data_IF_656605235853
#
_entry.id   IF_656605235853
#
_cell.length_a   1.000
_cell.length_b   1.000
_cell.length_c   1.000
_cell.angle_alpha   90.00
_cell.angle_beta   90.00
_cell.angle_gamma   90.00
#
_symmetry.space_group_name_H-M   'P 1'
#
loop_
_entity.id
_entity.type
_entity.pdbx_description
1 polymer ?
#
# COMPACT_ATOMS: atom_id res chain seq x y z
N UNK A 1 15.18 0.58 -15.81
CA UNK A 1 15.27 0.90 -14.28
C UNK A 1 16.36 -0.02 -13.95
N UNK A 2 17.54 0.68 -14.57
CA UNK A 2 18.73 -0.52 -13.96
C UNK A 2 19.37 0.09 -12.36
N UNK A 3 18.99 1.30 -12.25
CA UNK A 3 18.81 2.02 -11.04
C UNK A 3 18.59 0.99 -9.71
N UNK A 4 17.57 0.40 -10.04
CA UNK A 4 17.39 -0.18 -8.91
C UNK A 4 18.10 -1.28 -8.50
N UNK A 5 18.73 -1.98 -9.46
CA UNK A 5 20.23 -2.91 -9.08
C UNK A 5 20.71 -2.58 -8.75
N UNK A 6 21.33 -0.85 -9.01
CA UNK A 6 23.17 -0.92 -8.40
C UNK A 6 22.80 -0.11 -7.12
N UNK A 7 21.26 0.68 -6.38
CA UNK A 7 20.84 1.19 -5.24
C UNK A 7 20.33 0.19 -4.41
N UNK A 8 20.71 -0.94 -4.51
CA UNK A 8 20.28 -2.07 -3.04
C UNK A 8 21.36 -1.34 -2.22
N UNK A 9 20.35 -1.63 -0.55
CA UNK A 9 20.71 -1.13 0.64
C UNK A 9 20.15 -0.25 0.96
N UNK A 10 19.49 0.55 0.33
CA UNK A 10 18.76 2.21 0.87
C UNK A 10 17.62 2.02 1.50
N UNK A 11 16.83 0.52 1.11
CA UNK A 11 15.50 -0.22 2.09
C UNK A 11 14.76 0.41 3.24
N UNK A 12 16.50 -0.12 4.13
CA UNK A 12 16.30 0.12 5.34
C UNK A 12 16.00 1.79 6.23
N UNK A 13 16.75 2.70 5.26
CA UNK A 13 17.16 3.86 5.12
C UNK A 13 15.89 4.85 5.15
N UNK A 14 15.48 4.46 3.76
CA UNK A 14 13.83 4.49 3.50
C UNK A 14 12.64 4.36 4.06
N UNK A 15 12.54 3.10 4.50
CA UNK A 15 11.45 2.80 5.48
C UNK A 15 11.91 3.51 7.01
N UNK A 16 12.90 3.36 7.28
CA UNK A 16 13.26 4.36 8.67
C UNK A 16 12.58 6.31 8.73
N UNK A 17 13.08 6.48 7.54
CA UNK A 17 12.79 8.03 6.97
C UNK A 17 11.18 7.91 7.16
N UNK A 18 10.58 6.83 6.15
CA UNK A 18 9.01 7.07 6.09
C UNK A 18 8.39 6.94 7.43
N UNK A 19 8.67 6.01 8.57
CA UNK A 19 8.00 5.61 9.13
C UNK A 19 8.36 6.79 10.66
N UNK A 20 9.69 7.56 10.75
CA UNK A 20 9.80 8.03 11.59
C UNK A 20 9.62 9.97 11.32
N UNK A 21 10.32 10.08 10.32
CA UNK A 21 10.37 11.52 9.56
C UNK A 21 8.70 12.03 9.33
N UNK A 22 8.67 10.78 8.26
CA UNK A 22 7.09 10.96 7.20
C UNK A 22 5.59 10.94 7.69
N UNK A 23 6.00 9.91 8.87
CA UNK A 23 4.83 9.52 9.66
C UNK A 23 4.84 9.80 10.73
N UNK A 24 5.55 9.71 12.11
CA UNK A 24 5.99 10.22 13.26
C UNK A 24 5.19 11.06 13.68
N UNK A 25 7.01 12.18 12.90
CA UNK A 25 6.66 13.50 13.25
C UNK A 25 5.83 14.51 13.04
N UNK A 26 4.82 14.32 11.78
CA UNK A 26 3.84 15.02 11.47
C UNK A 26 2.45 14.32 11.75
N UNK A 27 2.39 13.49 12.86
CA UNK A 27 0.97 12.90 13.71
C UNK A 27 0.37 12.30 12.16
N UNK A 28 1.43 11.83 10.94
CA UNK A 28 0.49 11.03 10.30
C UNK A 28 -0.22 11.85 9.75
N UNK A 29 -0.62 13.32 9.16
CA UNK A 29 -1.19 14.23 8.58
C UNK A 29 -1.03 13.91 7.55
N UNK A 30 0.48 13.69 6.50
CA UNK A 30 0.66 13.61 5.16
C UNK A 30 -0.24 12.57 4.90
N UNK A 31 0.06 11.26 5.52
CA UNK A 31 -0.34 10.14 5.01
C UNK A 31 -1.83 9.70 4.66
N UNK A 32 -2.47 10.58 5.94
CA UNK A 32 -4.20 11.06 6.03
C UNK A 32 -4.36 11.35 5.26
N UNK A 33 -3.77 12.39 4.30
CA UNK A 33 -4.15 13.19 3.26
C UNK A 33 -4.17 11.90 1.75
N UNK A 34 -2.99 10.92 1.84
CA UNK A 34 -2.88 10.49 0.18
C UNK A 34 -3.74 9.09 0.66
N UNK A 35 -4.06 9.03 1.89
CA UNK A 35 -5.37 7.65 2.30
C UNK A 35 -6.66 8.32 1.65
N UNK A 36 -6.59 9.37 1.84
CA UNK A 36 -7.95 10.14 1.50
C UNK A 36 -8.35 10.14 -0.01
N UNK A 37 -6.62 10.82 -1.04
CA UNK A 37 -6.72 10.55 -2.25
C UNK A 37 -7.14 8.98 -2.48
N UNK A 38 -6.96 7.89 -2.27
CA UNK A 38 -7.28 6.51 -2.15
C UNK A 38 -8.73 6.36 -2.53
N UNK A 39 -9.31 7.12 -0.80
CA UNK A 39 -10.78 6.68 -0.91
C UNK A 39 -11.57 7.32 -1.98
N UNK A 40 -11.19 8.49 -2.69
CA UNK A 40 -11.94 9.08 -3.89
C UNK A 40 -11.99 8.22 -4.50
N UNK A 41 -10.87 7.32 -5.01
CA UNK A 41 -11.18 6.51 -6.10
C UNK A 41 -11.70 5.24 -5.81
N UNK A 42 -11.70 4.97 -4.20
CA UNK A 42 -12.47 3.67 -4.39
C UNK A 42 -13.93 3.92 -4.32
N UNK A 43 -14.00 5.32 -4.20
CA UNK A 43 -15.60 5.60 -4.51
C UNK A 43 -15.86 5.78 -5.95
N UNK A 44 -15.43 6.26 -6.75
CA UNK A 44 -15.23 6.35 -8.02
C UNK A 44 -15.56 4.60 -8.30
N UNK A 45 -15.27 3.53 -7.92
CA UNK A 45 -14.68 2.01 -8.41
C UNK A 45 -16.33 1.82 -7.59
N UNK A 46 -17.18 2.05 -7.12
CA UNK A 46 -18.56 1.65 -6.44
C UNK A 46 -19.32 1.87 -7.31
N UNK A 47 -19.33 3.15 -7.81
CA UNK A 47 -19.83 3.50 -9.03
C UNK A 47 -20.41 2.97 -10.26
N UNK A 48 -18.77 2.37 -10.64
CA UNK A 48 -18.26 1.63 -11.90
C UNK A 48 -18.97 0.21 -12.25
N UNK A 49 -19.80 -0.02 -12.86
CA UNK A 49 -20.38 -1.72 -13.48
C UNK A 49 -19.18 -2.59 -14.19
N UNK A 50 -19.43 -3.63 -13.31
CA UNK A 50 -18.81 -5.09 -13.49
C UNK A 50 -18.14 -5.46 -12.36
N UNK A 51 -17.58 -6.46 -12.59
CA UNK A 51 -17.49 -7.50 -11.70
C UNK A 51 -15.34 -6.96 -11.83
N UNK A 52 -14.98 -7.06 -12.71
CA UNK A 52 -14.05 -6.48 -12.73
C UNK A 52 -13.28 -5.23 -11.59
N UNK A 53 -14.06 -4.46 -11.77
CA UNK A 53 -14.32 -2.98 -11.04
C UNK A 53 -14.77 -3.69 -9.58
N UNK A 54 -15.64 -4.24 -9.53
CA UNK A 54 -15.81 -4.82 -8.02
C UNK A 54 -14.83 -5.36 -7.27
N UNK A 55 -13.78 -6.10 -7.79
CA UNK A 55 -13.01 -7.16 -7.25
C UNK A 55 -11.62 -6.11 -6.95
N UNK A 56 -11.18 -5.34 -7.77
CA UNK A 56 -10.23 -3.98 -8.25
C UNK A 56 -10.55 -3.53 -6.99
N UNK A 57 -11.73 -2.80 -6.32
CA UNK A 57 -12.58 -2.07 -5.28
C UNK A 57 -11.90 -2.84 -3.83
N UNK A 58 -12.49 -3.87 -4.08
CA UNK A 58 -12.58 -5.20 -2.76
C UNK A 58 -11.30 -5.13 -2.55
N UNK A 59 -9.70 -5.16 -2.98
CA UNK A 59 -8.63 -5.36 -3.09
C UNK A 59 -7.96 -4.21 -2.48
N UNK A 60 -8.65 -3.05 -3.12
CA UNK A 60 -8.18 -1.67 -3.01
C UNK A 60 -8.48 -1.44 -1.66
N UNK A 61 -9.60 -1.29 -1.15
CA UNK A 61 -10.46 -0.96 0.23
C UNK A 61 -9.91 -1.89 1.28
N UNK A 62 -9.54 -3.25 1.06
CA UNK A 62 -8.54 -3.89 2.34
C UNK A 62 -7.30 -3.47 2.21
N UNK A 63 -6.29 -2.89 1.23
CA UNK A 63 -4.96 -2.12 1.26
C UNK A 63 -5.52 -1.24 2.16
N UNK A 64 -6.01 -0.15 1.84
CA UNK A 64 -6.37 1.39 2.11
C UNK A 64 -6.92 0.83 3.76
N UNK A 65 -7.51 0.12 3.96
CA UNK A 65 -7.51 -0.42 5.47
C UNK A 65 -6.44 -0.78 6.36
N UNK A 66 -5.39 -1.63 5.68
CA UNK A 66 -4.07 -2.20 6.42
C UNK A 66 -3.38 -0.63 6.41
N UNK A 67 -3.00 0.12 5.58
CA UNK A 67 -1.93 1.21 6.00
C UNK A 67 -2.99 2.06 7.13
N UNK A 68 -3.98 2.45 7.18
CA UNK A 68 -5.08 3.30 7.85
C UNK A 68 -4.17 2.93 9.42
N UNK A 69 -4.47 1.18 9.84
CA UNK A 69 -4.21 0.33 10.80
C UNK A 69 -2.84 0.62 11.25
N UNK A 70 -1.96 0.83 10.12
CA UNK A 70 -0.73 0.93 10.16
C UNK A 70 -0.28 1.96 10.59
N UNK A 71 -0.82 3.54 10.07
CA UNK A 71 -0.40 4.52 10.33
C UNK A 71 -0.68 5.06 10.96
N UNK A 72 -1.61 4.94 12.12
CA UNK A 72 -2.82 4.65 13.62
C UNK A 72 -1.69 3.95 14.48
N UNK A 73 -1.46 3.12 14.37
CA UNK A 73 -0.86 2.13 15.22
C UNK A 73 0.75 2.90 15.53
N UNK A 74 1.41 3.59 14.35
CA UNK A 74 2.73 3.66 14.02
C UNK A 74 2.84 5.60 15.22
N UNK A 75 1.76 6.23 14.86
CA UNK A 75 1.94 7.79 15.48
C UNK A 75 1.52 7.54 16.94
N UNK A 76 0.79 6.10 16.96
CA UNK A 76 0.35 5.99 18.88
C UNK A 76 1.53 5.11 19.67
N UNK A 77 2.05 4.84 18.62
CA UNK A 77 3.27 3.82 19.92
C UNK A 77 4.92 4.47 19.48
N UNK A 78 5.22 5.25 18.22
CA UNK A 78 6.59 5.86 18.28
C UNK A 78 7.13 6.50 19.37
N UNK A 79 6.23 7.39 20.14
CA UNK A 79 6.75 8.23 21.28
C UNK A 79 7.73 7.02 22.60
N UNK A 80 6.42 6.00 22.60
CA UNK A 80 6.63 5.07 23.56
C UNK A 80 7.62 3.69 23.52
N UNK A 81 7.56 3.48 22.03
CA UNK A 81 8.55 2.24 21.80
C UNK A 81 8.95 2.72 20.63
N UNK A 82 9.96 3.30 20.16
CA UNK A 82 10.62 3.41 18.58
C UNK A 82 11.04 1.89 18.20
N UNK A 83 11.41 1.02 18.69
CA UNK A 83 12.47 0.00 18.53
C UNK A 83 10.99 -0.84 17.78
N UNK A 84 10.02 -0.73 18.57
CA UNK A 84 8.57 -1.64 18.16
C UNK A 84 8.43 -1.24 16.36
N UNK A 85 7.99 0.19 16.14
CA UNK A 85 7.96 0.86 14.98
C UNK A 85 8.62 0.60 14.08
N UNK A 86 10.44 0.85 14.18
CA UNK A 86 11.37 0.38 13.14
C UNK A 86 11.31 -0.82 12.87
N UNK A 87 11.47 -2.18 13.89
CA UNK A 87 11.33 -3.23 13.87
C UNK A 87 10.33 -3.51 12.48
N UNK A 88 8.98 -2.51 12.37
CA UNK A 88 7.76 -2.86 11.21
C UNK A 88 8.02 -2.38 10.27
N UNK A 89 9.30 -1.54 10.24
CA UNK A 89 9.50 -0.03 9.44
C UNK A 89 9.58 -0.78 7.51
N UNK A 90 10.25 -1.61 7.84
CA UNK A 90 10.99 -2.58 5.61
C UNK A 90 9.20 -3.14 5.19
N UNK A 91 8.61 -3.99 6.28
CA UNK A 91 7.28 -4.06 5.85
C UNK A 91 6.12 -2.91 5.83
N UNK A 92 6.37 -1.83 6.35
CA UNK A 92 5.42 -1.28 6.24
C UNK A 92 5.90 -0.02 5.08
N UNK A 93 6.66 0.28 4.59
CA UNK A 93 7.48 0.06 3.20
C UNK A 93 7.31 -0.20 2.16
N UNK A 94 6.80 -2.00 2.36
CA UNK A 94 6.40 -2.70 1.32
C UNK A 94 5.08 -2.90 1.12
N UNK A 95 4.26 -1.88 2.29
CA UNK A 95 2.50 -2.10 2.34
C UNK A 95 2.31 -1.07 1.33
N UNK A 96 2.99 -0.02 1.87
CA UNK A 96 2.31 1.50 0.85
C UNK A 96 2.91 1.17 -0.30
N UNK A 97 4.21 0.44 -1.02
CA UNK A 97 4.77 0.34 -2.28
C UNK A 97 3.43 -0.28 -2.55
N UNK A 98 2.92 -1.52 -2.26
CA UNK A 98 1.96 -2.39 -3.07
C UNK A 98 0.47 -1.54 -3.02
N UNK A 99 -0.25 -0.78 -1.49
CA UNK A 99 -1.16 -0.17 -2.06
C UNK A 99 -0.80 1.03 -2.85
N UNK A 100 -0.36 2.13 -2.82
CA UNK A 100 0.01 3.00 -3.55
C UNK A 100 -0.29 2.14 -5.13
N UNK A 101 0.93 1.36 -5.07
CA UNK A 101 0.58 0.99 -6.71
C UNK A 101 -0.84 0.39 -7.23
N UNK A 102 -1.40 -0.23 -6.72
CA UNK A 102 -3.12 -0.96 -6.63
C UNK A 102 -3.93 0.36 -6.55
N UNK A 103 -3.57 1.62 -5.79
CA UNK A 103 -3.95 2.66 -5.99
C UNK A 103 -3.98 3.28 -7.71
N UNK A 104 -3.00 3.40 -8.23
CA UNK A 104 -2.62 4.15 -9.57
C UNK A 104 -2.93 2.97 -10.83
N UNK A 105 -3.18 1.15 -10.63
CA UNK A 105 -3.95 0.52 -11.36
C UNK A 105 -5.74 0.34 -10.97
N UNK A 106 -5.91 0.96 -10.22
CA UNK A 106 -7.55 1.33 -9.57
C UNK A 106 -7.80 2.41 -10.83
N UNK A 107 -6.71 3.42 -11.16
CA UNK A 107 -7.24 4.67 -11.53
C UNK A 107 -7.49 4.12 -13.03
N UNK A 108 -6.15 3.81 -13.63
CA UNK A 108 -5.54 3.13 -14.81
C UNK A 108 -7.06 2.34 -15.42
N UNK A 109 -7.61 1.84 -14.30
CA UNK A 109 -8.64 0.45 -14.80
C UNK A 109 -10.01 1.55 -14.99
N UNK A 110 -10.21 2.70 -13.96
CA UNK A 110 -11.46 3.46 -14.62
C UNK A 110 -11.10 4.34 -15.66
N UNK A 111 -10.13 4.51 -16.07
CA UNK A 111 -9.37 5.73 -17.45
C UNK A 111 -10.47 4.56 -18.23
N UNK A 112 -9.52 2.87 -18.68
CA UNK A 112 -9.72 2.69 -19.53
C UNK A 112 -11.69 1.65 -19.77
N UNK A 113 -11.69 1.66 -18.99
CA UNK A 113 -13.47 1.42 -18.92
C UNK A 113 -14.27 2.39 -19.60
N UNK A 114 -13.87 3.82 -18.77
CA UNK A 114 -14.35 5.07 -19.45
C UNK A 114 -14.36 5.20 -21.19
N UNK A 115 -12.88 4.74 -21.71
CA UNK A 115 -12.45 4.65 -22.70
C UNK A 115 -13.04 3.58 -23.95
N UNK A 116 -13.29 2.57 -23.05
CA UNK A 116 -14.10 1.39 -23.54
C UNK A 116 -15.37 1.69 -24.42
N UNK A 117 -16.26 2.43 -23.26
CA UNK A 117 -17.35 3.14 -23.23
C UNK A 117 -17.86 4.17 -24.37
N UNK A 118 -16.88 5.09 -24.28
CA UNK A 118 -16.88 5.88 -25.42
C UNK A 118 -16.70 5.48 -26.81
N UNK A 119 -16.14 3.95 -26.80
CA UNK A 119 -15.98 3.59 -28.16
C UNK A 119 -14.24 4.49 -28.47
N UNK A 120 -13.45 4.58 -27.99
CA UNK A 120 -12.58 5.56 -28.37
C UNK A 120 -10.93 4.69 -28.13
N UNK A 121 -10.17 4.68 -29.21
CA UNK A 121 -9.07 4.24 -29.12
C UNK A 121 -8.79 2.58 -29.41
N UNK A 122 -7.90 2.01 -29.14
CA UNK A 122 -7.70 0.00 -28.88
C UNK A 122 -8.08 -0.01 -27.76
N UNK A 123 -9.50 -1.00 -28.28
CA UNK A 123 -10.15 -1.59 -27.06
C UNK A 123 -9.25 -2.36 -26.41
N UNK A 124 -8.64 -3.20 -27.11
CA UNK A 124 -7.68 -4.45 -26.83
C UNK A 124 -6.98 -3.92 -25.95
N UNK A 125 -6.33 -2.55 -25.94
CA UNK A 125 -5.58 -2.32 -25.21
C UNK A 125 -5.69 -2.25 -23.78
N UNK A 126 -7.21 -1.38 -23.68
CA UNK A 126 -7.93 -1.21 -22.68
C UNK A 126 -8.30 -2.56 -21.90
N UNK A 127 -8.68 -3.11 -22.26
CA UNK A 127 -9.19 -4.07 -22.01
C UNK A 127 -7.95 -5.24 -20.92
N UNK A 128 -6.72 -5.07 -22.02
CA UNK A 128 -5.66 -5.47 -20.97
C UNK A 128 -5.05 -4.54 -19.61
N UNK A 129 -5.50 -3.22 -19.60
CA UNK A 129 -5.26 -2.53 -18.63
C UNK A 129 -6.14 -3.03 -17.22
N UNK A 130 -7.46 -2.78 -17.33
CA UNK A 130 -8.47 -3.90 -16.36
C UNK A 130 -7.96 -5.24 -16.07
N UNK A 131 -7.65 -5.95 -17.12
CA UNK A 131 -7.09 -7.51 -16.42
C UNK A 131 -5.78 -7.43 -15.84
N UNK A 132 -5.42 -6.41 -16.47
CA UNK A 132 -3.51 -6.07 -15.51
C UNK A 132 -3.91 -5.72 -13.60
N UNK A 133 -4.87 -5.00 -13.87
CA UNK A 133 -5.33 -4.04 -12.80
C UNK A 133 -6.24 -5.06 -11.36
N UNK A 134 -7.34 -6.22 -12.24
CA UNK A 134 -7.76 -7.12 -11.59
C UNK A 134 -6.41 -8.20 -11.04
N UNK A 135 -5.73 -8.18 -12.31
CA UNK A 135 -4.53 -9.12 -11.59
C UNK A 135 -4.26 -8.57 -10.39
N UNK A 136 -3.31 -7.59 -10.51
CA UNK A 136 -2.84 -6.97 -9.41
C UNK A 136 -3.88 -6.70 -7.86
N UNK A 137 -5.07 -6.18 -8.31
CA UNK A 137 -5.82 -6.81 -6.58
C UNK A 137 -5.98 -8.30 -6.54
N UNK A 138 -5.74 -9.10 -6.95
CA UNK A 138 -6.11 -10.75 -6.79
C UNK A 138 -4.89 -11.24 -6.05
N UNK A 139 -3.81 -10.90 -6.92
CA UNK A 139 -2.35 -11.20 -6.48
C UNK A 139 -1.74 -10.11 -5.66
N UNK A 140 -1.48 -9.46 -5.61
CA UNK A 140 -0.37 -8.25 -4.75
C UNK A 140 -1.25 -7.42 -3.67
N UNK A 141 -2.63 -6.43 -4.27
CA UNK A 141 -3.46 -6.01 -2.71
C UNK A 141 -3.27 -7.32 -2.52
N UNK A 142 -3.71 -8.49 -1.88
CA UNK A 142 -4.11 -9.68 -1.59
C UNK A 142 -3.42 -9.79 -0.05
N UNK A 143 -1.87 -9.44 0.03
CA UNK A 143 -0.94 -9.40 0.53
C UNK A 143 -0.23 -8.51 1.54
N UNK A 144 -1.92 -7.08 1.42
CA UNK A 144 -1.58 -5.99 2.42
C UNK A 144 -1.70 -5.99 4.03
N UNK A 145 -3.21 -7.55 4.17
CA UNK A 145 -3.72 -7.90 5.42
C UNK A 145 -2.64 -8.57 5.94
N UNK A 146 -1.27 -9.20 5.75
CA UNK A 146 -0.75 -9.98 5.80
C UNK A 146 0.76 -9.55 6.50
N UNK A 147 0.96 -8.10 5.68
CA UNK A 147 1.64 -7.04 5.95
C UNK A 147 1.94 -6.12 6.91
N UNK A 148 0.73 -5.80 7.06
CA UNK A 148 -0.57 -5.07 8.28
C UNK A 148 -0.32 -5.72 9.66
N UNK A 149 -0.32 -7.29 9.19
CA UNK A 149 -0.10 -8.25 10.47
C UNK A 149 1.55 -7.99 11.52
N UNK A 150 2.26 -8.16 10.43
CA UNK A 150 3.70 -8.19 10.45
C UNK A 150 4.34 -7.05 10.98
N UNK A 151 3.39 -5.74 10.63
CA UNK A 151 3.91 -4.47 11.00
C UNK A 151 3.43 -4.38 12.72
N UNK A 152 2.19 -4.34 12.64
CA UNK A 152 1.67 -4.13 14.14
C UNK A 152 1.83 -5.36 15.49
N UNK A 153 2.47 -6.31 14.79
CA UNK A 153 2.58 -7.12 15.75
C UNK A 153 4.02 -7.83 15.58
N UNK A 154 4.63 -7.78 15.04
CA UNK A 154 5.73 -8.78 14.47
C UNK A 154 6.81 -8.45 15.54
N UNK A 155 7.12 -7.09 15.93
CA UNK A 155 8.20 -6.30 16.91
C UNK A 155 8.38 -7.68 18.11
N UNK A 156 8.02 -7.75 18.85
CA UNK A 156 7.59 -8.73 20.12
C UNK A 156 8.66 -10.08 19.45
N UNK A 157 8.69 -10.66 18.65
CA UNK A 157 9.70 -11.34 17.82
C UNK A 157 10.74 -11.04 17.18
N UNK A 158 10.95 -9.78 16.86
CA UNK A 158 12.11 -9.28 16.14
C UNK A 158 13.48 -9.04 17.65
N UNK A 159 12.85 -8.93 18.97
CA UNK A 159 13.17 -8.29 20.47
C UNK A 159 13.32 -8.91 21.18
N UNK A 160 12.89 -10.30 20.87
CA UNK A 160 13.08 -11.47 21.61
C UNK A 160 14.45 -11.95 22.15
N UNK A 161 15.36 -11.97 21.35
CA UNK A 161 16.49 -12.64 21.82
C UNK A 161 17.67 -11.36 22.61
N UNK A 162 18.16 -12.04 23.53
CA UNK A 162 19.76 -11.12 23.84
C UNK A 162 20.62 -11.09 23.13
N UNK A 163 21.25 -10.82 23.40
CA UNK A 163 22.90 -10.76 23.05
C UNK A 163 23.48 -12.23 22.93
N UNK A 164 23.30 -12.64 23.96
CA UNK A 164 24.23 -14.06 24.42
C UNK A 164 23.62 -15.25 23.60
N UNK A 165 22.09 -14.92 23.24
CA UNK A 165 21.04 -15.85 22.57
C UNK A 165 21.82 -16.16 20.66
N UNK A 166 22.45 -15.02 20.48
CA UNK A 166 23.34 -14.97 19.02
C UNK A 166 24.28 -15.70 18.65
#
# INVERSE_FOLDING_TARGET
ARITTIYEGTTAIQSNDLVGRKIAREGGATAKEVIKAMHAVEGELAQAPGEDMAAIRAGLAAGIRAVEDCVAWIVATYAADIKAVHAGSVPFLRLMGIVCGGWQMARAALVAQNRLAAKGGDASFYEAKIATARFYADHVLAQAPGLRNTVVRGAAGVMALTEEQF
#
